data_IF_587778507211
#
_entry.id   IF_587778507211
#
_cell.length_a   1.000
_cell.length_b   1.000
_cell.length_c   1.000
_cell.angle_alpha   90.00
_cell.angle_beta   90.00
_cell.angle_gamma   90.00
#
_symmetry.space_group_name_H-M   'P 1'
#
loop_
_entity.id
_entity.type
_entity.pdbx_description
1 polymer ?
#
# COMPACT_ATOMS: atom_id res chain seq x y z
N UNK A 1 5.47 0.38 -1.04
CA UNK A 1 6.02 1.51 -2.39
C UNK A 1 6.73 2.46 -1.78
N UNK A 2 8.02 2.78 -2.86
CA UNK A 2 9.10 3.90 -2.27
C UNK A 2 8.74 5.09 -3.24
N UNK A 3 7.88 6.31 -1.94
CA UNK A 3 8.04 7.59 -2.90
C UNK A 3 9.28 8.02 -3.67
N UNK A 4 10.41 7.57 -2.80
CA UNK A 4 11.31 8.16 -3.75
C UNK A 4 11.03 7.29 -4.93
N UNK A 5 11.46 6.03 -5.21
CA UNK A 5 11.85 5.27 -6.88
C UNK A 5 10.79 6.19 -7.37
N UNK A 6 9.55 6.89 -7.14
CA UNK A 6 8.59 7.26 -8.24
C UNK A 6 8.67 8.76 -8.65
N UNK A 7 10.02 9.25 -7.53
CA UNK A 7 10.05 11.10 -7.83
C UNK A 7 11.02 10.54 -8.77
N UNK A 8 12.01 9.68 -8.50
CA UNK A 8 13.35 9.27 -9.28
C UNK A 8 13.02 9.27 -10.72
N UNK A 9 11.99 8.21 -11.17
CA UNK A 9 11.56 7.56 -12.61
C UNK A 9 10.74 8.60 -13.11
N UNK A 10 10.15 10.06 -12.29
CA UNK A 10 9.39 10.97 -12.83
C UNK A 10 11.03 12.15 -13.33
N UNK A 11 11.81 12.53 -12.54
CA UNK A 11 12.74 12.85 -13.11
C UNK A 11 13.71 12.88 -14.23
N UNK A 12 13.52 11.10 -14.22
CA UNK A 12 14.52 10.41 -15.25
C UNK A 12 13.61 10.30 -16.72
N UNK A 13 12.53 10.66 -16.55
CA UNK A 13 11.58 10.39 -17.74
C UNK A 13 11.23 12.57 -18.52
N UNK A 14 12.14 13.34 -17.19
CA UNK A 14 12.21 14.55 -18.09
C UNK A 14 11.21 15.55 -17.17
N UNK A 15 10.63 14.57 -16.06
CA UNK A 15 8.94 15.44 -16.05
C UNK A 15 10.10 16.12 -14.44
N UNK A 16 9.14 16.88 -13.73
CA UNK A 16 9.04 17.69 -12.61
C UNK A 16 8.29 16.66 -11.70
N UNK A 17 9.19 16.47 -10.22
CA UNK A 17 7.97 16.01 -9.07
C UNK A 17 8.05 17.21 -8.29
N UNK A 18 6.95 17.78 -8.10
CA UNK A 18 6.73 18.53 -7.09
C UNK A 18 6.26 18.05 -6.04
N UNK A 19 6.57 18.65 -4.62
CA UNK A 19 5.68 18.32 -3.37
C UNK A 19 4.93 19.32 -3.36
N UNK A 20 3.72 18.45 -2.44
CA UNK A 20 2.49 19.30 -1.95
C UNK A 20 2.32 19.17 -0.38
N UNK A 21 1.69 19.53 -0.17
CA UNK A 21 1.29 19.49 1.42
C UNK A 21 0.56 17.97 1.90
N UNK A 22 0.48 17.37 3.09
CA UNK A 22 0.79 16.34 3.52
C UNK A 22 -0.77 16.59 4.31
N UNK A 23 -2.16 15.93 3.71
CA UNK A 23 -2.94 16.02 4.61
C UNK A 23 -3.31 15.65 5.95
N UNK A 24 -4.16 16.61 7.14
CA UNK A 24 -3.66 15.90 8.33
C UNK A 24 -4.19 14.32 8.94
N UNK A 25 -2.91 13.88 9.24
CA UNK A 25 -3.19 12.10 10.25
C UNK A 25 -4.14 12.06 11.18
N UNK A 26 -5.18 11.27 10.92
CA UNK A 26 -6.09 10.92 12.14
C UNK A 26 -4.92 10.38 13.19
N UNK A 27 -5.74 10.63 14.52
CA UNK A 27 -4.66 9.58 15.72
C UNK A 27 -5.49 8.97 16.61
N UNK A 28 -6.70 8.85 16.36
CA UNK A 28 -7.40 7.96 16.59
C UNK A 28 -8.21 6.81 15.69
N UNK A 29 -7.27 5.52 15.86
CA UNK A 29 -7.91 4.57 14.92
C UNK A 29 -8.95 3.37 15.32
N UNK A 30 -8.77 3.33 16.74
CA UNK A 30 -10.07 2.68 17.53
C UNK A 30 -9.50 1.34 18.53
N UNK A 31 -10.08 0.45 17.69
CA UNK A 31 -9.56 -0.64 18.06
C UNK A 31 -8.20 -1.52 17.57
N UNK A 32 -7.93 -2.48 17.89
CA UNK A 32 -6.55 -3.57 16.93
C UNK A 32 -7.86 -3.70 15.62
N UNK A 33 -8.52 -4.54 15.97
CA UNK A 33 -8.81 -4.69 14.58
C UNK A 33 -9.62 -3.67 13.59
N UNK A 34 -10.06 -2.50 13.89
CA UNK A 34 -10.34 -1.63 13.22
C UNK A 34 -9.15 -1.00 11.99
N UNK A 35 -7.65 -0.78 13.59
CA UNK A 35 -6.69 -0.30 12.49
C UNK A 35 -6.37 -1.27 11.38
N UNK A 36 -6.30 -3.06 11.89
CA UNK A 36 -6.13 -3.48 10.44
C UNK A 36 -6.88 -3.20 8.75
N UNK A 37 -8.29 -3.69 9.78
CA UNK A 37 -9.15 -3.16 8.46
C UNK A 37 -9.53 -1.87 7.31
N UNK A 38 -8.26 -1.15 8.35
CA UNK A 38 -8.20 0.65 7.60
C UNK A 38 -7.17 0.53 6.47
N UNK A 39 -6.29 -0.25 7.25
CA UNK A 39 -5.04 -0.51 6.52
C UNK A 39 -5.10 -1.64 5.55
N UNK A 40 -5.96 -2.56 5.95
CA UNK A 40 -6.68 -3.13 3.97
C UNK A 40 -7.14 -2.78 3.33
N UNK A 41 -8.05 -1.55 3.86
CA UNK A 41 -8.65 -1.09 2.47
C UNK A 41 -8.15 0.06 2.63
N UNK A 42 -6.93 0.52 2.81
CA UNK A 42 -6.12 1.53 2.11
C UNK A 42 -5.18 1.33 1.29
N UNK A 43 -4.66 -0.34 1.55
CA UNK A 43 -3.98 -1.26 0.69
C UNK A 43 -4.96 -1.39 -0.87
N UNK A 44 -6.05 -1.84 -0.55
CA UNK A 44 -7.40 -1.91 -1.93
C UNK A 44 -7.35 -0.59 -2.71
N UNK A 45 -7.48 0.49 -2.28
CA UNK A 45 -7.22 1.64 -2.26
C UNK A 45 -6.01 2.25 -3.47
N UNK A 46 -4.79 2.06 -2.91
CA UNK A 46 -3.74 1.74 -3.53
C UNK A 46 -3.98 1.48 -4.75
N UNK A 47 -3.74 -0.24 -4.91
CA UNK A 47 -3.96 -0.51 -5.74
C UNK A 47 -4.92 -0.68 -7.25
N UNK A 48 -5.90 0.10 -6.39
CA UNK A 48 -7.23 0.48 -7.28
C UNK A 48 -5.67 2.31 -8.27
N UNK A 49 -5.85 3.46 -7.60
CA UNK A 49 -4.63 4.16 -7.83
C UNK A 49 -3.41 3.62 -8.99
N UNK A 50 -3.21 2.77 -8.74
CA UNK A 50 -2.26 2.20 -9.34
C UNK A 50 -2.43 1.40 -10.61
N UNK A 51 -3.77 0.72 -10.89
CA UNK A 51 -4.12 0.22 -11.73
C UNK A 51 -4.68 1.14 -12.54
N UNK A 52 -5.15 2.53 -12.49
CA UNK A 52 -5.32 3.43 -12.91
C UNK A 52 -4.21 3.92 -13.85
N UNK A 53 -3.16 3.95 -12.83
CA UNK A 53 -1.98 4.76 -13.88
C UNK A 53 -1.40 4.08 -14.84
N UNK A 54 -1.48 2.89 -14.42
CA UNK A 54 -0.88 1.38 -15.85
C UNK A 54 -2.25 1.81 -16.67
N UNK A 55 -3.55 2.11 -16.40
CA UNK A 55 -4.17 2.37 -17.70
C UNK A 55 -3.82 3.80 -18.40
N UNK A 56 -3.69 4.62 -17.26
CA UNK A 56 -3.05 6.17 -18.38
C UNK A 56 -1.63 6.04 -19.31
N UNK A 57 -1.07 5.06 -18.26
CA UNK A 57 0.66 4.77 -19.44
C UNK A 57 -0.07 3.53 -20.86
N UNK A 58 -0.83 3.18 -20.53
CA UNK A 58 -1.47 1.99 -21.58
C UNK A 58 -2.40 3.19 -22.16
N UNK A 59 -2.71 3.80 -22.68
CA UNK A 59 -3.86 4.94 -23.44
C UNK A 59 -2.35 6.12 -23.88
N UNK A 60 -1.34 6.21 -23.29
CA UNK A 60 -0.36 7.14 -23.45
C UNK A 60 0.47 6.52 -24.61
N UNK A 61 0.35 5.01 -24.68
CA UNK A 61 1.60 4.01 -25.32
C UNK A 61 2.87 3.99 -24.59
N UNK A 62 2.99 4.63 -23.15
CA UNK A 62 3.94 4.48 -22.91
C UNK A 62 4.72 3.27 -22.67
N UNK A 63 5.29 2.24 -22.95
CA UNK A 63 5.64 1.17 -22.40
C UNK A 63 6.56 0.46 -21.35
N UNK A 64 7.48 1.63 -21.33
CA UNK A 64 8.28 2.33 -20.27
C UNK A 64 7.77 2.50 -18.75
N UNK A 65 7.04 3.57 -18.59
CA UNK A 65 6.20 3.74 -17.63
C UNK A 65 5.30 2.26 -17.27
N UNK A 66 4.37 1.31 -17.62
CA UNK A 66 3.73 0.18 -17.70
C UNK A 66 4.52 -0.60 -17.04
N UNK A 67 5.73 -0.75 -17.95
CA UNK A 67 7.18 -1.78 -16.82
C UNK A 67 7.11 -1.15 -15.55
N UNK A 68 7.77 -0.29 -15.63
CA UNK A 68 7.71 0.51 -13.82
C UNK A 68 6.75 0.12 -13.02
N UNK A 69 5.57 0.39 -13.55
CA UNK A 69 4.12 0.19 -12.84
C UNK A 69 3.86 -1.10 -12.26
N UNK A 70 4.22 -2.05 -12.91
CA UNK A 70 4.06 -3.27 -13.07
C UNK A 70 4.46 -3.78 -12.25
N UNK A 71 6.10 -3.56 -11.53
CA UNK A 71 6.67 -3.40 -10.22
C UNK A 71 5.61 -3.60 -9.19
N UNK A 72 4.84 -2.24 -9.02
CA UNK A 72 4.26 -1.61 -7.67
C UNK A 72 2.91 -2.69 -8.03
N UNK A 73 2.64 -3.27 -9.34
CA UNK A 73 1.21 -3.87 -9.09
C UNK A 73 1.28 -5.34 -8.62
N UNK A 74 2.51 -6.06 -8.71
CA UNK A 74 3.26 -7.44 -7.96
C UNK A 74 3.50 -6.97 -6.13
N UNK A 75 4.11 -5.57 -6.29
CA UNK A 75 4.21 -6.05 -5.25
C UNK A 75 2.72 -5.18 -3.62
N UNK A 76 1.96 -4.72 -4.54
CA UNK A 76 0.64 -4.51 -3.63
C UNK A 76 -0.13 -5.93 -3.97
N UNK A 77 -0.15 -6.76 -4.73
CA UNK A 77 -0.56 -8.25 -4.67
C UNK A 77 0.05 -8.83 -3.41
N UNK A 78 0.86 -8.69 -2.90
CA UNK A 78 1.56 -9.26 -1.55
C UNK A 78 1.32 -8.41 -0.27
N UNK A 79 1.17 -6.86 -0.86
CA UNK A 79 0.63 -6.12 0.73
C UNK A 79 -0.39 -6.61 0.77
N UNK A 80 -1.57 -6.51 -0.17
CA UNK A 80 -3.09 -7.11 0.16
C UNK A 80 -3.45 -7.92 0.70
N UNK A 81 -2.62 -9.02 0.05
CA UNK A 81 -2.19 -10.34 1.07
C UNK A 81 -2.24 -10.35 2.86
N UNK A 82 -1.47 -9.93 2.49
CA UNK A 82 -0.20 -9.42 4.10
C UNK A 82 -1.36 -9.05 4.85
N UNK A 83 -2.19 -7.98 4.86
CA UNK A 83 -2.85 -7.01 5.52
C UNK A 83 -4.60 -7.38 5.47
N UNK A 84 -4.77 -8.41 4.26
CA UNK A 84 -5.74 -9.24 4.57
C UNK A 84 -5.87 -10.36 5.58
N UNK A 85 -4.26 -11.40 6.01
CA UNK A 85 -4.01 -12.10 6.41
C UNK A 85 -3.83 -11.69 7.94
N UNK A 86 -3.75 -10.44 8.23
CA UNK A 86 -3.06 -9.97 9.54
C UNK A 86 -4.95 -9.24 9.89
N UNK A 87 -5.86 -9.15 9.11
CA UNK A 87 -7.35 -8.97 9.72
C UNK A 87 -8.00 -9.89 10.25
N UNK A 88 -7.51 -10.96 9.57
CA UNK A 88 -7.87 -12.53 10.16
C UNK A 88 -7.33 -13.28 10.80
N UNK A 89 -6.05 -13.06 11.34
CA UNK A 89 -5.21 -13.59 12.52
C UNK A 89 -5.63 -12.37 13.89
N UNK A 90 -5.99 -11.56 13.60
CA UNK A 90 -6.92 -10.35 15.08
C UNK A 90 -8.21 -11.16 15.08
N UNK A 91 -8.87 -11.40 13.84
CA UNK A 91 -10.55 -11.65 14.13
C UNK A 91 -9.88 -12.58 15.12
N UNK A 92 -9.23 -14.08 14.55
CA UNK A 92 -9.60 -15.07 15.23
C UNK A 92 -9.12 -15.44 16.56
N UNK A 93 -8.12 -14.25 16.95
CA UNK A 93 -7.33 -13.98 17.74
C UNK A 93 -8.16 -13.80 18.87
N UNK A 94 -9.07 -12.59 18.70
CA UNK A 94 -10.07 -11.97 19.63
C UNK A 94 -9.30 -11.31 20.68
N UNK A 95 -9.99 -10.35 21.37
CA UNK A 95 -9.53 -9.81 22.78
C UNK A 95 -8.49 -10.73 23.39
N UNK A 96 -8.07 -11.82 23.59
CA UNK A 96 -7.17 -12.19 24.58
C UNK A 96 -5.82 -12.98 24.11
N UNK A 97 -6.33 -12.95 22.57
CA UNK A 97 -4.89 -13.55 21.90
C UNK A 97 -4.63 -12.51 20.59
N UNK A 98 -4.54 -11.00 21.52
CA UNK A 98 -3.64 -10.08 20.67
C UNK A 98 -2.34 -10.20 21.03
N UNK A 99 -2.01 -10.33 22.06
CA UNK A 99 -0.47 -10.32 22.75
C UNK A 99 0.45 -11.22 21.93
N UNK A 100 -0.68 -12.44 21.53
CA UNK A 100 0.49 -13.52 20.90
C UNK A 100 0.49 -13.13 19.07
N UNK A 101 -0.75 -12.32 18.52
CA UNK A 101 -0.88 -11.86 17.38
C UNK A 101 0.69 -10.44 17.45
N UNK A 102 0.69 -9.76 18.36
CA UNK A 102 1.29 -8.99 18.43
C UNK A 102 3.18 -9.59 18.25
N UNK A 103 3.37 -9.99 19.10
CA UNK A 103 4.67 -11.52 19.07
C UNK A 103 4.96 -12.03 17.61
N UNK A 104 3.98 -12.54 16.92
CA UNK A 104 3.60 -13.13 15.26
C UNK A 104 4.51 -11.57 14.51
N UNK A 105 3.71 -10.95 14.42
CA UNK A 105 4.01 -9.22 13.63
C UNK A 105 5.36 -9.19 14.11
N UNK A 106 5.94 -9.37 15.25
CA UNK A 106 7.76 -8.90 15.08
C UNK A 106 8.78 -9.79 14.86
N UNK A 107 7.80 -10.71 14.03
CA UNK A 107 8.53 -11.42 13.05
C UNK A 107 8.82 -11.36 11.50
N UNK A 108 7.92 -10.45 11.51
CA UNK A 108 7.68 -10.15 10.12
C UNK A 108 9.19 -8.89 9.82
N UNK A 109 10.21 -9.66 8.48
CA UNK A 109 11.12 -8.79 8.00
C UNK A 109 10.44 -7.90 6.82
#
# INVERSE_FOLDING_TARGET
>A
MCIRDRASYIIKRGGKAKLDKIDVVPNDFGTPLEVFEQVYEHECRVSKMIDALVDVAAAEKDKATQDFLWGFVREQVEEEATAAGIVDMVKKAGTTGIFFVDAKLGERK
#
